data_IF_116721041274
#
_entry.id   IF_116721041274
#
_cell.length_a   1.000
_cell.length_b   1.000
_cell.length_c   1.000
_cell.angle_alpha   90.00
_cell.angle_beta   90.00
_cell.angle_gamma   90.00
#
_symmetry.space_group_name_H-M   'P 1'
#
loop_
_entity.id
_entity.type
_entity.pdbx_description
1 polymer ?
#
# COMPACT_ATOMS: atom_id res chain seq x y z
N UNK A 1 -10.96 16.19 -10.03
CA UNK A 1 -11.96 16.51 -10.16
C UNK A 1 -11.85 16.96 -8.60
N UNK A 2 -11.36 18.24 -8.20
CA UNK A 2 -11.00 18.99 -7.19
C UNK A 2 -12.62 19.01 -6.49
N UNK A 3 -12.96 18.31 -4.65
CA UNK A 3 -13.71 18.89 -4.15
C UNK A 3 -12.88 20.03 -3.34
N UNK A 4 -13.47 21.52 -3.99
CA UNK A 4 -13.07 22.24 -3.08
C UNK A 4 -14.34 22.22 -2.45
N UNK A 5 -13.89 22.93 -0.77
CA UNK A 5 -14.79 22.81 0.25
C UNK A 5 -15.46 23.66 -0.13
N UNK A 6 -17.03 23.14 -0.30
CA UNK A 6 -18.29 23.62 -0.23
C UNK A 6 -18.51 24.52 1.74
N UNK A 7 -18.08 23.70 2.35
CA UNK A 7 -17.68 24.51 3.91
C UNK A 7 -17.21 26.17 3.64
N UNK A 8 -16.28 26.40 2.72
CA UNK A 8 -16.25 27.87 2.76
C UNK A 8 -17.24 28.95 2.17
N UNK A 9 -18.03 28.23 1.50
CA UNK A 9 -19.25 29.36 1.02
C UNK A 9 -20.41 29.37 1.42
N UNK A 10 -20.35 28.62 2.39
CA UNK A 10 -21.54 28.64 3.66
C UNK A 10 -21.54 29.22 4.78
N UNK A 11 -19.69 30.12 5.06
CA UNK A 11 -19.65 31.09 5.75
C UNK A 11 -19.84 31.90 5.30
N UNK A 12 -19.54 32.66 4.32
CA UNK A 12 -19.51 33.80 3.66
C UNK A 12 -20.83 34.50 3.35
N UNK A 13 -22.17 33.37 3.04
CA UNK A 13 -23.30 34.03 2.94
C UNK A 13 -24.48 33.72 4.42
N UNK A 14 -23.66 33.75 5.51
CA UNK A 14 -24.15 34.03 6.68
C UNK A 14 -23.98 35.33 7.13
N UNK A 15 -22.87 36.22 6.89
CA UNK A 15 -22.54 37.54 7.35
C UNK A 15 -23.57 38.57 6.23
N UNK A 16 -24.49 38.38 5.44
CA UNK A 16 -24.71 39.64 4.47
C UNK A 16 -26.65 40.01 4.92
N UNK A 17 -26.83 38.77 6.49
CA UNK A 17 -28.46 38.81 6.49
C UNK A 17 -28.34 39.38 8.63
N UNK A 18 -28.35 40.42 8.77
CA UNK A 18 -28.84 41.13 9.89
C UNK A 18 -28.12 42.34 10.21
N UNK A 19 -28.13 43.39 9.82
CA UNK A 19 -28.05 44.28 10.47
C UNK A 19 -29.56 45.70 10.42
N UNK A 20 -30.38 44.71 10.81
CA UNK A 20 -31.58 45.82 11.40
C UNK A 20 -30.84 46.52 12.61
N UNK A 21 -30.78 47.75 12.25
CA UNK A 21 -30.80 48.35 13.26
C UNK A 21 -31.52 48.71 14.45
N UNK A 22 -31.42 47.74 15.42
CA UNK A 22 -32.33 47.87 16.68
C UNK A 22 -32.09 49.04 17.16
N UNK A 23 -33.11 50.04 17.08
CA UNK A 23 -33.32 51.20 17.03
C UNK A 23 -33.18 50.99 19.13
N UNK A 24 -32.27 50.96 20.23
CA UNK A 24 -31.76 51.11 21.61
C UNK A 24 -30.46 50.77 22.22
N UNK A 25 -29.51 49.98 21.31
CA UNK A 25 -28.17 49.78 21.61
C UNK A 25 -27.89 51.29 22.43
N UNK A 26 -27.91 51.52 23.57
CA UNK A 26 -27.21 52.89 24.10
C UNK A 26 -25.62 53.09 23.60
N UNK A 27 -25.52 53.63 22.93
CA UNK A 27 -23.72 54.04 22.67
C UNK A 27 -22.91 53.63 23.76
N UNK A 28 -23.06 53.31 25.10
CA UNK A 28 -22.32 52.81 26.06
C UNK A 28 -22.25 51.32 25.95
N UNK A 29 -22.93 50.46 25.26
CA UNK A 29 -23.14 49.21 25.24
C UNK A 29 -22.28 48.75 24.05
N UNK A 30 -22.44 49.25 22.91
CA UNK A 30 -21.23 49.28 21.73
C UNK A 30 -19.70 49.90 21.80
N UNK A 31 -19.58 50.78 23.06
CA UNK A 31 -18.40 51.03 23.21
C UNK A 31 -17.86 50.05 24.05
N UNK A 32 -18.39 49.12 25.46
CA UNK A 32 -18.14 48.03 25.96
C UNK A 32 -17.58 46.59 25.38
N UNK A 33 -18.76 46.47 23.56
CA UNK A 33 -18.89 45.72 22.82
C UNK A 33 -17.21 45.36 22.47
N UNK A 34 -17.11 46.68 21.89
CA UNK A 34 -16.28 47.01 21.22
C UNK A 34 -14.61 46.69 21.92
N UNK A 35 -14.76 46.95 23.21
CA UNK A 35 -13.21 46.89 24.06
C UNK A 35 -13.18 45.59 24.65
N UNK A 36 -14.25 44.60 24.44
CA UNK A 36 -14.24 42.87 24.90
C UNK A 36 -14.19 42.59 23.75
N UNK A 37 -13.82 43.09 22.29
CA UNK A 37 -14.00 42.35 20.94
C UNK A 37 -12.43 42.50 21.22
N UNK A 38 -11.88 43.72 20.98
CA UNK A 38 -10.71 44.23 21.61
C UNK A 38 -9.80 43.22 22.10
N UNK A 39 -10.03 42.83 23.52
CA UNK A 39 -9.45 42.26 24.45
C UNK A 39 -9.20 40.88 24.08
N UNK A 40 -10.54 40.82 23.12
CA UNK A 40 -10.59 38.94 22.84
C UNK A 40 -9.40 38.74 21.60
N UNK A 41 -9.78 39.48 20.60
CA UNK A 41 -8.70 39.61 19.38
C UNK A 41 -7.51 39.51 20.22
N UNK A 42 -7.00 40.51 20.85
CA UNK A 42 -5.64 40.50 21.94
C UNK A 42 -5.24 39.56 22.31
N UNK A 43 -6.00 38.28 23.19
CA UNK A 43 -5.78 37.32 24.02
C UNK A 43 -6.01 36.16 22.58
N UNK A 44 -6.46 36.05 21.30
CA UNK A 44 -6.25 35.16 20.92
C UNK A 44 -4.90 35.62 19.71
N UNK A 45 -4.73 36.67 19.79
CA UNK A 45 -3.26 36.99 18.53
C UNK A 45 -2.36 36.69 19.65
N UNK A 46 -2.04 36.67 21.07
CA UNK A 46 -1.20 36.09 21.94
C UNK A 46 -1.32 34.42 21.63
N UNK A 47 -2.54 33.79 21.89
CA UNK A 47 -2.44 32.27 21.62
C UNK A 47 -1.81 31.71 20.29
N UNK A 48 -2.42 32.39 19.29
CA UNK A 48 -1.53 32.11 18.26
C UNK A 48 -0.06 32.44 18.25
N UNK A 49 0.13 33.30 18.60
CA UNK A 49 1.96 33.34 18.63
C UNK A 49 2.27 32.44 19.61
N UNK A 50 1.54 31.93 21.16
CA UNK A 50 2.42 31.23 21.60
C UNK A 50 2.45 29.78 20.68
N UNK A 51 1.46 29.72 20.45
CA UNK A 51 0.83 28.15 19.41
C UNK A 51 2.20 28.04 18.49
N UNK A 52 2.38 28.48 17.72
CA UNK A 52 3.36 29.30 16.44
C UNK A 52 4.56 28.75 17.08
N UNK A 53 5.01 29.78 18.16
CA UNK A 53 6.13 29.43 18.88
C UNK A 53 7.01 27.79 19.67
N UNK A 54 5.39 27.26 19.70
CA UNK A 54 5.68 25.99 20.35
C UNK A 54 5.14 24.83 19.37
N UNK A 55 4.97 25.08 18.22
CA UNK A 55 5.14 24.59 17.32
C UNK A 55 7.10 24.65 16.56
N UNK A 56 6.98 25.99 16.40
CA UNK A 56 8.68 26.16 15.59
C UNK A 56 9.40 24.80 16.51
N UNK A 57 9.26 25.22 18.19
CA UNK A 57 10.11 24.35 18.68
C UNK A 57 10.42 23.01 18.46
N UNK A 58 8.88 22.57 18.55
CA UNK A 58 8.85 20.88 18.28
C UNK A 58 9.38 20.55 16.82
N UNK A 59 9.23 21.26 15.90
CA UNK A 59 9.80 20.81 14.66
C UNK A 59 11.07 21.20 14.48
N UNK A 60 12.06 22.07 15.19
CA UNK A 60 13.50 21.88 15.48
C UNK A 60 13.68 21.38 16.21
N UNK A 61 13.42 20.44 17.46
CA UNK A 61 13.79 19.46 17.73
C UNK A 61 13.40 18.18 17.14
N UNK A 62 12.27 18.02 16.69
CA UNK A 62 12.20 16.91 15.68
C UNK A 62 13.27 17.00 14.69
N UNK A 63 13.61 17.89 14.08
CA UNK A 63 14.59 17.90 12.95
C UNK A 63 16.00 17.73 13.71
N UNK A 64 16.56 17.93 14.65
CA UNK A 64 17.92 17.66 15.24
C UNK A 64 18.26 16.35 15.78
N UNK A 65 16.43 16.02 16.63
CA UNK A 65 16.71 14.09 16.73
C UNK A 65 17.05 13.35 15.26
N UNK A 66 15.98 13.99 14.18
CA UNK A 66 16.13 13.26 12.66
C UNK A 66 17.59 13.00 12.34
N UNK A 67 18.32 14.11 12.24
CA UNK A 67 20.13 14.46 11.97
C UNK A 67 20.64 13.53 12.83
N UNK A 68 20.94 13.42 14.07
CA UNK A 68 21.48 12.38 14.89
C UNK A 68 20.93 10.88 14.78
N UNK A 69 19.68 10.84 14.66
CA UNK A 69 19.55 9.38 14.28
C UNK A 69 20.34 9.06 12.80
N UNK A 70 20.10 10.17 11.34
CA UNK A 70 20.70 10.07 10.19
C UNK A 70 22.41 9.95 10.39
N UNK A 71 22.80 10.85 11.15
CA UNK A 71 24.30 10.39 11.57
C UNK A 71 24.74 9.30 12.38
N UNK A 72 23.82 8.80 13.07
CA UNK A 72 24.09 7.31 13.71
C UNK A 72 23.65 5.80 12.67
N UNK A 73 22.68 6.04 11.66
CA UNK A 73 22.79 5.40 10.99
C UNK A 73 23.95 5.41 9.95
N UNK A 74 24.47 6.82 9.64
CA UNK A 74 25.96 6.64 8.77
C UNK A 74 26.93 5.75 9.39
N UNK A 75 27.24 6.18 10.55
CA UNK A 75 28.33 5.30 11.77
C UNK A 75 28.16 3.91 11.14
N UNK A 76 27.28 3.41 11.68
CA UNK A 76 26.60 2.05 11.60
C UNK A 76 26.56 1.60 10.12
N UNK A 77 26.20 2.17 8.98
CA UNK A 77 26.75 1.51 7.86
C UNK A 77 28.18 1.37 7.05
N UNK A 78 28.63 2.71 7.82
CA UNK A 78 30.11 2.62 7.86
C UNK A 78 30.95 1.73 8.41
N UNK A 79 31.08 1.21 9.27
CA UNK A 79 31.51 -0.07 10.66
C UNK A 79 31.03 -1.14 9.92
N UNK A 80 29.75 -1.16 9.28
CA UNK A 80 28.86 -2.84 8.37
C UNK A 80 30.14 -3.04 7.13
N UNK A 81 30.17 -1.20 6.31
CA UNK A 81 31.10 -1.64 5.38
C UNK A 81 32.53 -2.20 5.54
N UNK A 82 33.11 -1.72 6.62
CA UNK A 82 34.55 -1.92 7.12
C UNK A 82 34.57 -3.53 7.26
N UNK A 83 33.48 -3.71 8.02
CA UNK A 83 33.45 -5.34 8.90
C UNK A 83 33.78 -6.00 7.34
N UNK A 84 33.06 -6.12 6.77
CA UNK A 84 32.61 -6.62 4.85
C UNK A 84 33.78 -6.57 4.15
N UNK A 85 34.44 -5.33 4.25
CA UNK A 85 35.48 -5.31 3.46
C UNK A 85 36.46 -6.40 4.18
N UNK A 86 36.65 -6.03 5.89
CA UNK A 86 37.64 -6.80 6.24
C UNK A 86 37.61 -8.57 5.97
N UNK A 87 36.25 -8.92 6.15
CA UNK A 87 35.77 -10.43 5.38
C UNK A 87 36.24 -11.12 4.37
N UNK A 88 36.18 -9.86 3.38
CA UNK A 88 36.68 -9.97 2.01
C UNK A 88 38.06 -10.32 2.36
N UNK A 89 38.28 -9.42 2.86
CA UNK A 89 40.21 -9.58 3.08
C UNK A 89 40.60 -10.97 3.46
N UNK A 90 39.61 -11.60 4.56
CA UNK A 90 40.01 -12.98 5.26
C UNK A 90 39.98 -13.66 4.54
N UNK A 91 38.83 -14.12 3.83
CA UNK A 91 38.63 -14.63 2.20
C UNK A 91 39.72 -15.48 1.66
N UNK A 92 40.71 -16.68 2.47
CA UNK A 92 42.06 -17.10 1.42
C UNK A 92 41.04 -17.53 0.58
N UNK A 93 42.50 -17.57 -0.43
CA UNK A 93 42.09 -17.99 -1.81
C UNK A 93 42.13 -19.46 -2.03
N UNK A 94 40.69 -19.98 -1.64
CA UNK A 94 40.74 -21.52 -1.61
C UNK A 94 39.40 -22.11 -0.75
N UNK A 95 38.75 -21.03 -0.12
CA UNK A 95 37.92 -21.09 -0.04
C UNK A 95 36.33 -21.03 -0.76
N UNK A 96 35.75 -22.17 -1.83
CA UNK A 96 35.12 -21.75 -2.39
C UNK A 96 33.51 -21.40 -2.00
N UNK A 97 33.51 -20.08 -2.34
CA UNK A 97 32.35 -19.38 -1.81
C UNK A 97 31.01 -20.23 -2.09
N UNK A 98 30.57 -21.11 -1.49
CA UNK A 98 28.93 -21.69 -2.30
C UNK A 98 28.56 -21.13 -3.15
N UNK A 99 28.81 -21.32 -4.51
CA UNK A 99 27.53 -20.38 -5.03
C UNK A 99 26.61 -20.05 -4.93
N UNK A 100 25.79 -18.88 -4.94
CA UNK A 100 24.49 -18.81 -4.66
C UNK A 100 23.34 -19.92 -5.03
N UNK A 101 23.08 -20.69 -4.10
CA UNK A 101 22.25 -21.79 -4.78
C UNK A 101 21.28 -21.61 -5.64
N UNK A 102 21.60 -22.43 -7.01
CA UNK A 102 21.08 -21.93 -7.90
C UNK A 102 19.47 -21.58 -8.16
N UNK A 103 19.09 -20.83 -7.70
CA UNK A 103 17.61 -20.94 -7.96
C UNK A 103 16.83 -21.36 -8.87
N UNK A 104 16.38 -22.43 -7.87
CA UNK A 104 15.48 -23.70 -8.96
C UNK A 104 14.81 -23.00 -10.10
N UNK A 105 14.61 -24.21 -11.35
CA UNK A 105 14.35 -23.82 -12.47
C UNK A 105 13.32 -23.03 -12.18
N UNK A 106 12.82 -21.55 -12.83
CA UNK A 106 11.48 -21.13 -12.78
C UNK A 106 11.03 -21.77 -13.61
N UNK A 107 9.66 -21.98 -13.06
CA UNK A 107 8.60 -22.67 -14.64
C UNK A 107 8.14 -21.51 -15.46
N UNK A 108 7.74 -22.11 -16.28
CA UNK A 108 6.79 -21.20 -16.84
C UNK A 108 5.42 -20.82 -16.63
N UNK A 109 4.96 -19.97 -16.56
CA UNK A 109 3.81 -19.51 -16.20
C UNK A 109 2.33 -19.98 -16.94
N UNK A 110 1.81 -20.62 -16.28
CA UNK A 110 0.71 -21.36 -17.28
C UNK A 110 -0.24 -19.90 -17.64
N UNK A 111 -0.86 -20.00 -19.13
CA UNK A 111 -1.74 -19.34 -19.58
C UNK A 111 -3.33 -19.04 -18.73
N UNK A 112 -3.51 -20.25 -17.74
CA UNK A 112 -4.81 -19.33 -17.48
C UNK A 112 -4.49 -17.96 -16.00
N UNK A 113 -4.95 -16.94 -16.40
CA UNK A 113 -5.14 -16.07 -15.33
C UNK A 113 -5.17 -16.55 -14.04
N UNK A 114 -5.81 -17.36 -13.49
CA UNK A 114 -6.13 -17.90 -12.14
C UNK A 114 -5.21 -18.91 -11.59
N UNK A 115 -4.48 -19.38 -12.45
CA UNK A 115 -3.27 -20.41 -11.76
C UNK A 115 -3.00 -19.87 -10.68
N UNK A 116 -1.75 -18.81 -10.60
CA UNK A 116 -1.65 -17.95 -9.84
C UNK A 116 -1.54 -16.69 -9.95
N UNK A 117 -1.30 -15.57 -8.77
CA UNK A 117 -1.56 -14.33 -8.93
C UNK A 117 -0.45 -13.61 -9.91
N UNK A 118 0.84 -14.29 -10.30
CA UNK A 118 1.67 -13.99 -11.28
C UNK A 118 1.24 -14.22 -13.05
N UNK A 119 0.23 -15.10 -12.96
CA UNK A 119 -0.18 -15.67 -14.13
C UNK A 119 -1.75 -14.45 -14.34
N UNK A 120 -2.10 -14.43 -13.41
CA UNK A 120 -2.96 -12.91 -13.56
C UNK A 120 -2.52 -11.46 -14.13
N UNK A 121 -1.12 -11.31 -12.99
CA UNK A 121 -0.72 -9.74 -13.74
C UNK A 121 0.01 -9.84 -15.19
N UNK A 122 0.25 -10.70 -15.51
CA UNK A 122 1.40 -11.13 -16.96
C UNK A 122 -0.07 -10.69 -17.76
N UNK A 123 -1.48 -11.24 -17.49
CA UNK A 123 -2.54 -11.45 -18.33
C UNK A 123 -3.74 -10.29 -18.05
N UNK A 124 -2.83 -9.30 -16.95
CA UNK A 124 -4.02 -7.82 -17.03
C UNK A 124 -2.66 -7.05 -18.15
N UNK A 125 -1.00 -7.26 -17.58
CA UNK A 125 -0.49 -6.47 -18.60
C UNK A 125 -0.71 -5.98 -20.45
N UNK A 126 -0.95 -7.62 -20.70
CA UNK A 126 -1.35 -7.83 -22.22
C UNK A 126 -2.32 -7.20 -22.80
N UNK A 127 -3.99 -7.01 -21.56
CA UNK A 127 -4.95 -6.70 -22.15
C UNK A 127 -5.05 -4.82 -21.51
N UNK A 128 -4.19 -4.20 -20.36
CA UNK A 128 -3.75 -2.80 -20.60
C UNK A 128 -3.27 -2.81 -21.80
N UNK A 129 -1.84 -3.20 -22.23
CA UNK A 129 -1.33 -3.30 -23.53
C UNK A 129 -2.13 -2.93 -24.88
N UNK A 130 -3.25 -4.03 -24.66
CA UNK A 130 -4.12 -3.97 -25.99
C UNK A 130 -5.10 -2.64 -25.32
N UNK A 131 -5.81 -2.47 -24.70
CA UNK A 131 -6.48 -1.76 -24.67
C UNK A 131 -6.41 0.20 -24.48
N UNK A 132 -5.15 0.25 -24.05
CA UNK A 132 -4.71 1.56 -23.80
C UNK A 132 -3.51 1.69 -24.38
N UNK A 133 -2.37 0.91 -25.16
CA UNK A 133 -1.14 1.05 -26.02
C UNK A 133 -1.87 2.18 -27.20
N UNK A 134 -0.91 3.10 -28.01
CA UNK A 134 -0.82 3.61 -28.39
C UNK A 134 -2.11 5.23 -28.72
N UNK A 135 -1.98 5.53 -27.31
CA UNK A 135 -2.70 6.88 -27.08
C UNK A 135 -2.18 7.98 -26.43
N UNK A 136 -2.47 8.93 -27.31
CA UNK A 136 -1.42 10.38 -27.48
C UNK A 136 -2.07 10.58 -25.83
N UNK A 137 -0.44 11.10 -25.24
CA UNK A 137 -0.43 11.96 -24.01
C UNK A 137 0.51 13.20 -23.79
N UNK A 138 0.27 13.77 -24.86
CA UNK A 138 1.51 15.23 -25.09
C UNK A 138 0.57 16.60 -24.55
N UNK A 139 -0.73 16.27 -24.47
CA UNK A 139 -1.62 17.50 -23.99
C UNK A 139 -2.22 17.39 -22.93
N UNK A 140 -2.61 18.13 -22.19
CA UNK A 140 -3.55 18.23 -20.32
C UNK A 140 -4.69 17.36 -20.76
N UNK A 141 -5.24 17.89 -22.01
CA UNK A 141 -6.85 17.08 -22.58
C UNK A 141 -6.65 15.73 -22.67
N UNK A 142 -5.40 15.20 -23.53
CA UNK A 142 -5.31 14.00 -24.26
C UNK A 142 -4.85 13.46 -22.24
N UNK A 143 -4.09 14.02 -21.88
CA UNK A 143 -3.62 12.92 -20.42
C UNK A 143 -4.76 12.63 -19.47
N UNK A 144 -6.04 13.90 -19.84
CA UNK A 144 -7.20 13.86 -18.84
C UNK A 144 -7.99 12.64 -19.15
N UNK A 145 -8.17 12.52 -20.85
CA UNK A 145 -8.46 11.21 -21.24
C UNK A 145 -8.10 9.96 -20.93
N UNK A 146 -6.91 9.94 -20.77
CA UNK A 146 -6.19 8.55 -20.67
C UNK A 146 -6.49 8.54 -19.33
N UNK A 147 -6.15 9.11 -18.29
CA UNK A 147 -6.55 8.92 -17.03
C UNK A 147 -8.10 8.36 -16.84
N UNK A 148 -9.21 8.77 -17.56
CA UNK A 148 -10.32 8.65 -17.34
C UNK A 148 -10.60 7.08 -18.02
N UNK A 149 -9.73 6.54 -19.16
CA UNK A 149 -9.90 5.48 -19.72
C UNK A 149 -9.06 4.42 -18.60
N UNK A 150 -8.23 4.99 -18.34
CA UNK A 150 -7.16 3.88 -17.29
C UNK A 150 -8.29 3.25 -16.03
N UNK A 151 -9.08 4.51 -15.28
CA UNK A 151 -9.89 4.13 -14.50
C UNK A 151 -10.78 3.50 -14.95
N UNK A 152 -11.45 3.54 -16.14
CA UNK A 152 -12.87 2.60 -16.74
C UNK A 152 -12.09 1.50 -16.83
N UNK A 153 -10.96 1.49 -17.23
CA UNK A 153 -10.67 -0.20 -17.27
C UNK A 153 -10.29 -1.08 -16.25
N UNK A 154 -9.79 0.06 -15.51
CA UNK A 154 -9.48 -0.90 -13.77
C UNK A 154 -10.75 -1.21 -13.39
N UNK A 155 -11.79 -0.98 -13.53
CA UNK A 155 -13.15 -0.85 -12.97
C UNK A 155 -13.39 -2.36 -13.66
N UNK A 156 -13.38 -2.66 -15.01
CA UNK A 156 -13.74 -3.48 -15.74
C UNK A 156 -13.13 -4.46 -15.83
N UNK A 157 -11.42 -4.39 -15.26
CA UNK A 157 -10.55 -5.38 -14.92
C UNK A 157 -11.25 -6.30 -13.93
N UNK A 158 -11.60 -5.42 -12.98
CA UNK A 158 -12.37 -5.78 -11.52
C UNK A 158 -13.02 -6.42 -11.52
N UNK A 159 -13.82 -6.42 -11.84
CA UNK A 159 -15.30 -7.13 -12.27
C UNK A 159 -15.49 -8.45 -13.43
N UNK A 160 -14.33 -8.22 -14.38
CA UNK A 160 -13.86 -9.50 -15.39
C UNK A 160 -13.21 -10.65 -14.35
N UNK A 161 -12.16 -10.40 -13.88
CA UNK A 161 -11.36 -11.56 -13.14
C UNK A 161 -11.57 -11.57 -11.70
N UNK A 162 -12.72 -12.36 -11.38
CA UNK A 162 -13.11 -13.06 -10.14
C UNK A 162 -13.66 -14.25 -10.14
N UNK A 163 -13.07 -15.16 -9.71
CA UNK A 163 -13.57 -16.47 -9.68
C UNK A 163 -13.28 -17.13 -8.45
N UNK A 164 -14.18 -18.28 -7.93
CA UNK A 164 -13.48 -19.27 -6.90
C UNK A 164 -12.52 -20.07 -7.79
N UNK A 165 -11.19 -19.80 -6.81
CA UNK A 165 -9.77 -20.82 -7.19
C UNK A 165 -9.96 -21.79 -6.46
N UNK A 166 -9.07 -23.03 -6.77
CA UNK A 166 -8.73 -24.09 -5.82
C UNK A 166 -6.95 -24.53 -6.29
N UNK A 167 -5.92 -24.19 -5.16
CA UNK A 167 -4.59 -23.49 -5.59
C UNK A 167 -3.94 -25.30 -4.29
N UNK A 168 -2.77 -25.55 -4.99
CA UNK A 168 -2.21 -26.23 -4.50
C UNK A 168 -1.08 -25.62 -3.71
N UNK A 169 -1.43 -25.50 -2.63
CA UNK A 169 0.06 -23.98 -2.02
C UNK A 169 0.88 -24.95 -1.07
N UNK A 170 2.12 -24.29 -1.30
CA UNK A 170 3.51 -25.05 0.25
C UNK A 170 3.11 -23.42 1.04
N UNK A 171 3.07 -24.08 2.29
CA UNK A 171 3.15 -22.88 3.59
C UNK A 171 4.66 -23.17 3.78
N UNK A 172 4.90 -21.64 3.59
CA UNK A 172 6.08 -21.05 4.00
C UNK A 172 6.57 -20.26 5.44
N UNK A 173 5.35 -19.92 5.63
CA UNK A 173 5.69 -18.59 6.97
C UNK A 173 4.13 -19.09 7.57
N UNK A 174 4.05 -18.82 8.99
CA UNK A 174 2.82 -18.00 9.42
C UNK A 174 3.01 -16.92 10.54
N UNK A 175 2.90 -15.46 10.05
CA UNK A 175 3.69 -15.16 11.14
C UNK A 175 2.28 -13.87 12.06
N UNK A 176 2.26 -13.66 12.98
CA UNK A 176 1.53 -12.60 13.35
C UNK A 176 1.16 -11.27 13.05
N UNK A 177 0.07 -10.64 12.96
CA UNK A 177 0.04 -9.25 12.10
C UNK A 177 -0.41 -8.02 13.56
N UNK A 178 0.94 -7.52 13.20
CA UNK A 178 1.23 -6.77 15.02
C UNK A 178 0.07 -5.81 14.99
N UNK A 179 -0.61 -5.52 14.47
CA UNK A 179 -2.23 -4.73 15.00
C UNK A 179 -3.53 -4.91 14.71
N UNK A 180 -3.43 -6.90 14.70
CA UNK A 180 -4.32 -7.03 14.93
C UNK A 180 -5.02 -7.73 16.25
N UNK A 181 -5.96 -7.65 16.66
CA UNK A 181 -6.30 -8.37 18.38
C UNK A 181 -6.31 -9.84 18.37
N UNK A 182 -5.14 -10.31 17.25
CA UNK A 182 -4.67 -11.73 17.36
C UNK A 182 -5.68 -12.13 16.76
N UNK A 183 -6.33 -11.88 15.89
CA UNK A 183 -7.96 -12.24 15.02
C UNK A 183 -7.36 -12.71 14.05
N UNK A 184 -5.99 -12.08 12.72
CA UNK A 184 -5.67 -12.22 11.54
C UNK A 184 -4.31 -12.58 12.10
N UNK A 185 -3.53 -13.47 11.19
CA UNK A 185 -2.17 -13.51 10.89
C UNK A 185 -2.01 -14.15 9.35
N UNK A 186 -0.32 -13.53 9.15
CA UNK A 186 -0.36 -13.11 8.28
C UNK A 186 0.21 -14.96 7.27
N UNK A 187 -0.55 -15.32 6.07
CA UNK A 187 0.04 -16.49 5.67
C UNK A 187 0.65 -16.01 4.97
N UNK A 188 2.17 -17.14 4.42
CA UNK A 188 3.11 -16.83 3.57
C UNK A 188 2.97 -18.25 2.70
N UNK A 189 2.34 -18.13 1.60
CA UNK A 189 2.92 -19.36 0.65
C UNK A 189 3.33 -19.27 -0.94
N UNK A 190 3.67 -20.64 -1.16
CA UNK A 190 4.01 -20.80 -2.37
C UNK A 190 2.82 -21.38 -3.22
N UNK A 191 2.28 -20.74 -4.52
CA UNK A 191 1.47 -22.20 -5.73
C UNK A 191 2.23 -22.94 -5.96
N UNK A 192 1.78 -24.07 -5.76
CA UNK A 192 2.46 -25.14 -6.79
C UNK A 192 1.37 -26.00 -8.06
N UNK A 193 2.49 -26.20 -8.99
CA UNK A 193 1.59 -26.56 -10.09
C UNK A 193 1.05 -28.33 -9.99
N UNK A 194 0.11 -28.21 -9.96
CA UNK A 194 -0.66 -29.90 -9.47
C UNK A 194 -0.40 -30.87 -9.98
N UNK A 195 0.79 -30.66 -11.52
CA UNK A 195 1.31 -31.77 -12.18
C UNK A 195 2.75 -31.94 -11.85
N UNK A 196 3.23 -30.90 -11.91
CA UNK A 196 4.75 -31.28 -10.95
C UNK A 196 5.16 -31.10 -9.80
N UNK A 197 3.94 -30.36 -9.10
CA UNK A 197 4.69 -30.25 -7.68
C UNK A 197 5.85 -28.92 -7.68
N UNK A 198 6.35 -28.57 -8.72
CA UNK A 198 6.96 -27.39 -8.97
C UNK A 198 6.23 -26.00 -8.21
N UNK A 199 6.90 -25.24 -8.07
CA UNK A 199 6.62 -23.86 -7.52
C UNK A 199 6.42 -22.74 -8.51
N UNK A 200 5.19 -22.08 -8.75
CA UNK A 200 4.46 -21.04 -9.81
C UNK A 200 4.95 -19.90 -9.03
N UNK A 201 5.48 -18.98 -9.85
CA UNK A 201 5.59 -17.38 -9.36
C UNK A 201 6.51 -17.06 -8.11
N UNK A 202 5.90 -15.79 -8.00
CA UNK A 202 6.72 -15.56 -6.31
C UNK A 202 5.47 -16.03 -5.00
N UNK A 203 6.07 -16.09 -4.22
CA UNK A 203 5.78 -16.34 -2.77
C UNK A 203 4.64 -15.15 -2.27
N UNK A 204 3.46 -15.73 -1.91
CA UNK A 204 2.02 -15.10 -1.78
C UNK A 204 1.95 -14.28 -0.40
N UNK A 205 1.43 -13.40 0.41
CA UNK A 205 1.36 -12.82 1.41
C UNK A 205 -0.16 -12.71 1.42
N UNK A 206 -0.71 -13.28 2.57
CA UNK A 206 -2.71 -13.25 2.80
C UNK A 206 -2.78 -12.97 4.57
N UNK A 207 -3.53 -12.07 4.67
CA UNK A 207 -4.13 -12.12 6.33
C UNK A 207 -5.10 -13.12 6.11
N UNK A 208 -5.09 -13.89 7.26
CA UNK A 208 -5.84 -15.09 7.25
C UNK A 208 -6.78 -15.22 8.70
N UNK A 209 -8.07 -15.31 8.91
CA UNK A 209 -8.37 -15.53 10.17
C UNK A 209 -7.66 -16.79 10.84
N UNK A 210 -7.20 -16.53 12.35
CA UNK A 210 -6.74 -17.43 13.43
C UNK A 210 -7.03 -18.90 12.87
N UNK A 211 -8.53 -19.07 12.63
CA UNK A 211 -9.36 -20.99 12.58
C UNK A 211 -9.04 -21.52 11.53
N UNK A 212 -8.38 -20.67 10.30
CA UNK A 212 -7.82 -21.75 9.04
C UNK A 212 -6.42 -22.11 9.66
N UNK A 213 -5.67 -20.89 10.42
CA UNK A 213 -3.78 -21.18 10.88
C UNK A 213 -4.30 -21.71 11.99
N UNK A 214 -5.22 -22.58 12.55
CA UNK A 214 -4.69 -22.98 13.71
C UNK A 214 -4.65 -24.57 13.11
N UNK A 215 -5.59 -24.92 12.16
CA UNK A 215 -5.24 -26.12 11.54
C UNK A 215 -3.76 -26.25 10.88
N UNK A 216 -3.34 -25.44 10.30
CA UNK A 216 -1.76 -25.94 10.00
C UNK A 216 -1.31 -25.59 10.68
N UNK A 217 -0.87 -25.21 12.13
CA UNK A 217 -0.39 -24.87 12.93
C UNK A 217 -0.43 -26.33 14.13
N UNK A 218 -1.44 -27.08 13.78
CA UNK A 218 -1.95 -28.72 14.18
C UNK A 218 -1.14 -29.76 14.22
N UNK A 219 -0.59 -29.50 12.47
CA UNK A 219 0.33 -30.46 11.49
C UNK A 219 1.72 -29.64 10.80
N UNK A 220 1.98 -29.40 11.80
CA UNK A 220 3.58 -28.89 11.21
C UNK A 220 4.70 -29.17 10.15
N UNK A 221 4.29 -30.82 9.99
CA UNK A 221 4.60 -31.52 9.06
C UNK A 221 4.01 -31.41 8.18
N UNK A 222 3.12 -31.14 7.88
CA UNK A 222 2.07 -30.72 6.53
C UNK A 222 2.78 -29.33 5.50
N UNK A 223 3.19 -29.63 4.46
CA UNK A 223 3.70 -28.46 4.00
C UNK A 223 2.85 -28.40 3.36
N UNK A 224 1.84 -28.92 2.51
CA UNK A 224 1.24 -28.70 1.21
C UNK A 224 -0.23 -28.85 1.95
N UNK A 225 -0.79 -27.91 1.14
CA UNK A 225 -2.15 -27.96 1.51
C UNK A 225 -3.42 -27.07 -0.13
N UNK A 226 -4.16 -27.86 0.31
CA UNK A 226 -5.27 -27.45 -0.90
C UNK A 226 -6.16 -26.21 -0.38
N UNK A 227 -6.16 -24.68 -0.87
CA UNK A 227 -6.47 -23.63 -0.87
C UNK A 227 -7.64 -23.30 -1.84
N UNK A 228 -9.05 -23.12 -1.17
CA UNK A 228 -10.12 -22.71 -1.98
C UNK A 228 -10.42 -21.67 -1.56
N UNK A 229 -10.37 -20.63 -2.57
CA UNK A 229 -10.86 -18.97 -1.87
C UNK A 229 -11.11 -18.60 -3.58
N UNK A 230 -12.30 -17.15 -2.88
CA UNK A 230 -12.49 -16.50 -4.03
C UNK A 230 -11.13 -15.31 -4.39
N UNK A 231 -10.77 -15.67 -5.65
CA UNK A 231 -9.83 -15.07 -5.65
C UNK A 231 -10.30 -13.46 -7.07
N UNK A 232 -9.87 -12.56 -7.02
CA UNK A 232 -9.84 -11.47 -8.09
C UNK A 232 -8.94 -10.42 -8.32
N UNK A 233 -8.87 -9.86 -9.54
CA UNK A 233 -8.27 -9.11 -9.39
C UNK A 233 -8.71 -7.81 -8.92
N UNK A 234 -8.18 -6.39 -8.64
CA UNK A 234 -8.74 -5.35 -8.17
C UNK A 234 -7.46 -4.27 -8.46
N UNK A 235 -7.65 -3.85 -9.77
CA UNK A 235 -6.12 -3.57 -10.00
C UNK A 235 -6.30 -1.86 -9.96
N UNK A 236 -5.36 -1.10 -9.21
CA UNK A 236 -5.56 0.00 -9.07
C UNK A 236 -5.13 1.17 -9.72
N UNK A 237 -5.75 2.53 -9.58
CA UNK A 237 -5.41 3.96 -10.46
C UNK A 237 -4.42 4.78 -9.38
N UNK A 238 -3.21 4.54 -9.95
CA UNK A 238 -1.85 5.44 -9.39
C UNK A 238 -1.35 6.47 -10.16
N UNK A 239 -2.48 7.93 -9.93
CA UNK A 239 -2.22 8.95 -11.15
C UNK A 239 -0.51 9.75 -10.59
N UNK A 240 0.47 9.33 -10.15
CA UNK A 240 1.55 9.77 -9.67
C UNK A 240 2.39 8.49 -10.61
N UNK A 241 2.12 7.11 -10.82
CA UNK A 241 3.07 6.14 -11.41
C UNK A 241 3.10 6.25 -13.07
N UNK A 242 3.35 7.08 -13.78
CA UNK A 242 3.70 6.74 -15.02
C UNK A 242 4.57 5.57 -15.18
N UNK A 243 4.88 5.21 -14.94
CA UNK A 243 6.50 4.20 -15.23
C UNK A 243 6.58 3.47 -13.74
N UNK A 244 7.59 2.46 -14.34
CA UNK A 244 7.86 0.71 -13.29
C UNK A 244 8.92 1.82 -12.29
N UNK A 245 8.68 1.37 -11.19
CA UNK A 245 9.80 2.05 -10.10
C UNK A 245 10.67 1.22 -9.74
N UNK A 246 11.93 0.96 -9.24
CA UNK A 246 12.84 0.34 -8.66
C UNK A 246 12.06 -0.80 -7.63
N UNK A 247 11.33 -0.44 -7.24
CA UNK A 247 10.82 -1.54 -5.89
C UNK A 247 9.92 -2.12 -6.24
N UNK A 248 9.19 -1.86 -7.66
CA UNK A 248 7.65 -2.48 -8.42
C UNK A 248 6.59 -2.97 -6.95
N UNK A 249 5.91 -2.31 -5.83
CA UNK A 249 5.62 -3.03 -5.07
C UNK A 249 4.58 -1.38 -4.67
N UNK A 250 2.85 -1.87 -4.82
CA UNK A 250 2.47 -3.10 -6.11
C UNK A 250 3.35 -3.31 -7.29
N UNK A 251 3.11 -4.34 -8.02
CA UNK A 251 3.90 -4.48 -9.35
C UNK A 251 3.34 -3.90 -10.34
N UNK A 252 3.74 -3.26 -11.17
CA UNK A 252 3.46 -2.71 -12.31
C UNK A 252 2.45 -2.97 -13.04
N UNK A 253 1.54 -2.55 -13.60
CA UNK A 253 0.11 -3.27 -15.03
C UNK A 253 0.64 -2.25 -16.34
N UNK A 254 1.16 -1.05 -15.71
CA UNK A 254 0.93 -0.28 -17.19
C UNK A 254 1.02 1.36 -16.76
N UNK A 255 1.19 2.55 -17.51
CA UNK A 255 0.98 3.76 -16.80
C UNK A 255 -0.27 4.07 -16.17
N UNK A 256 0.02 4.65 -15.06
CA UNK A 256 -1.28 4.53 -13.53
C UNK A 256 -1.60 3.33 -13.47
N UNK A 257 -1.54 2.63 -13.49
CA UNK A 257 -2.11 1.04 -13.07
C UNK A 257 -1.39 0.40 -12.09
N UNK A 258 -1.65 0.36 -11.14
CA UNK A 258 -1.01 -0.81 -10.13
C UNK A 258 -1.77 -2.19 -10.08
N UNK A 259 -0.95 -3.19 -9.93
CA UNK A 259 -1.84 -4.90 -9.80
C UNK A 259 -1.50 -5.02 -8.50
N UNK A 260 -2.92 -4.57 -7.61
CA UNK A 260 -3.39 -5.23 -6.80
C UNK A 260 -4.78 -6.51 -6.95
N UNK A 261 -4.68 -7.30 -6.07
CA UNK A 261 -5.67 -8.45 -6.10
C UNK A 261 -6.29 -8.73 -5.14
N UNK A 262 -7.10 -9.77 -5.28
CA UNK A 262 -8.07 -10.11 -2.87
C UNK A 262 -7.72 -11.35 -3.62
N UNK A 263 -7.88 -12.11 -2.28
CA UNK A 263 -8.12 -13.69 -2.06
C UNK A 263 -8.56 -13.81 -0.58
N UNK A 264 -10.13 -14.09 -0.96
CA UNK A 264 -10.71 -14.39 0.24
C UNK A 264 -10.87 -16.05 0.76
N UNK A 265 -10.08 -16.57 1.62
CA UNK A 265 -10.23 -18.01 1.91
C UNK A 265 -11.35 -18.60 2.27
N UNK A 266 -12.30 -19.38 1.61
CA UNK A 266 -13.41 -20.49 2.24
C UNK A 266 -13.33 -21.95 2.78
N UNK A 267 -11.74 -22.36 2.27
CA UNK A 267 -11.35 -23.50 3.05
C UNK A 267 -9.78 -23.57 3.11
N UNK A 268 -9.28 -24.27 3.60
CA UNK A 268 -7.55 -24.85 3.55
C UNK A 268 -8.12 -26.69 4.03
N UNK A 269 -7.20 -27.77 3.08
CA UNK A 269 -7.13 -28.87 3.55
C UNK A 269 -6.39 -29.82 3.19
N UNK A 270 -5.53 -30.36 4.05
CA UNK A 270 -4.42 -31.19 3.62
C UNK A 270 -4.35 -31.95 2.54
N UNK A 271 -3.71 -31.43 1.52
CA UNK A 271 -3.45 -31.95 0.33
C UNK A 271 -3.65 -33.51 0.49
N UNK A 272 -3.92 -34.49 -0.45
CA UNK A 272 -4.39 -35.53 -0.84
C UNK A 272 -5.12 -36.02 0.07
N UNK A 273 -5.46 -35.72 0.71
CA UNK A 273 -7.11 -35.76 1.73
C UNK A 273 -8.49 -35.52 1.05
N UNK A 274 -8.55 -35.33 -0.10
CA UNK A 274 -9.60 -35.33 -0.60
C UNK A 274 -10.04 -37.14 -0.67
N UNK A 275 -11.14 -37.21 -0.55
CA UNK A 275 -12.18 -39.00 -0.42
C UNK A 275 -12.28 -38.74 -2.09
#
# INVERSE_FOLDING_TARGET
MRHLPLAALALLMALTSAVRAQPGQSLNDLRRENDQLRERVAQLEAQLEAERQASQERVTELTATFRAQMEKLGEQVRVLAEENAALKRGERPGQSTPAPTSSAPKEELPEDPFACPDSLLVTLQAEYDRALSGQERTTDAEQERYMRNVRLWTRQMAGKYRRTVEWEIEVLSVDPVADSDGREMMLNFQVLNPDTGAAWGEPVRVAMSTRYLRRIAETPDQKRWSLRALFGADPQLNAQRGEEGLLNTPPFIGPYAEFVWELKPQSIVESGAMP
#
